data_IF_981852499021
#
_entry.id   IF_981852499021
#
_cell.length_a   1.000
_cell.length_b   1.000
_cell.length_c   1.000
_cell.angle_alpha   90.00
_cell.angle_beta   90.00
_cell.angle_gamma   90.00
#
_symmetry.space_group_name_H-M   'P 1'
#
loop_
_entity.id
_entity.type
_entity.pdbx_description
1 polymer ?
#
# COMPACT_ATOMS: atom_id res chain seq x y z
N UNK A 1 4.60 -4.37 5.45
CA UNK A 1 3.58 -3.57 6.32
C UNK A 1 3.80 -2.06 6.28
N UNK A 2 4.88 -1.40 5.55
CA UNK A 2 5.43 -0.11 6.33
C UNK A 2 4.61 1.18 5.67
N UNK A 3 3.88 0.97 4.52
CA UNK A 3 2.72 2.07 4.36
C UNK A 3 2.13 2.10 4.42
N UNK A 4 1.17 0.83 5.73
CA UNK A 4 0.55 1.39 6.82
C UNK A 4 0.47 1.76 7.81
N UNK A 5 1.56 1.36 8.62
CA UNK A 5 2.24 1.62 9.72
C UNK A 5 3.46 2.63 10.01
N UNK A 6 3.96 2.95 8.96
CA UNK A 6 4.88 3.62 8.94
C UNK A 6 4.49 5.77 8.06
N UNK A 7 4.05 5.03 7.20
CA UNK A 7 3.61 6.18 6.14
C UNK A 7 2.23 6.82 6.92
N UNK A 8 1.12 6.12 7.06
CA UNK A 8 -0.12 6.81 7.47
C UNK A 8 0.29 7.31 9.03
N UNK A 9 1.18 7.01 9.74
CA UNK A 9 1.10 6.76 11.21
C UNK A 9 -0.04 6.42 12.10
N UNK A 10 -0.26 5.82 11.79
CA UNK A 10 -1.75 5.29 12.63
C UNK A 10 -0.99 3.97 12.95
N UNK A 11 -1.06 3.37 14.36
CA UNK A 11 -0.63 2.55 15.44
C UNK A 11 -1.42 1.15 15.04
N UNK A 12 -0.59 0.01 15.17
CA UNK A 12 -1.11 -1.42 14.10
C UNK A 12 -2.75 -1.31 14.60
N UNK A 13 -3.39 -1.14 15.91
CA UNK A 13 -4.30 -1.36 15.88
C UNK A 13 -5.52 -0.63 15.46
N UNK A 14 -5.06 0.44 15.15
CA UNK A 14 -6.00 1.49 14.60
C UNK A 14 -5.79 1.23 13.28
N UNK A 15 -5.27 0.78 12.60
CA UNK A 15 -5.26 0.18 11.11
C UNK A 15 -5.81 -0.66 10.99
N UNK A 16 -6.13 -1.73 11.62
CA UNK A 16 -6.65 -3.27 11.60
C UNK A 16 -8.19 -2.91 11.82
N UNK A 17 -8.53 -1.85 12.94
CA UNK A 17 -10.12 -1.46 12.79
C UNK A 17 -10.74 -0.97 11.67
N UNK A 18 -9.83 0.15 11.20
CA UNK A 18 -10.31 1.12 10.21
C UNK A 18 -10.73 -0.09 9.39
N UNK A 19 -12.01 1.20 8.02
CA UNK A 19 -12.87 0.03 7.07
C UNK A 19 -12.15 0.87 6.08
N UNK A 20 -11.99 -0.11 4.70
CA UNK A 20 -11.31 0.09 3.50
C UNK A 20 -12.14 1.90 3.22
N UNK A 21 -12.77 2.28 3.20
CA UNK A 21 -12.96 3.32 2.82
C UNK A 21 -12.43 4.92 3.79
N UNK A 22 -12.19 4.54 5.21
CA UNK A 22 -11.50 5.32 5.93
C UNK A 22 -9.84 5.47 5.57
N UNK A 23 -9.86 4.49 5.38
CA UNK A 23 -7.88 3.83 4.75
C UNK A 23 -7.69 4.77 3.22
N UNK A 24 -8.81 4.75 2.29
CA UNK A 24 -8.58 5.27 1.11
C UNK A 24 -8.77 6.90 1.22
N UNK A 25 -9.57 7.50 2.32
CA UNK A 25 -9.21 8.93 2.53
C UNK A 25 -8.16 9.09 3.52
N UNK A 26 -7.54 8.19 4.22
CA UNK A 26 -6.63 8.72 4.83
C UNK A 26 -5.47 9.05 3.65
N UNK A 27 -5.12 8.10 3.34
CA UNK A 27 -4.24 7.99 1.79
C UNK A 27 -4.24 9.20 1.22
N UNK A 28 -5.71 9.56 0.87
CA UNK A 28 -5.82 10.62 0.10
C UNK A 28 -5.59 12.16 0.67
N UNK A 29 -5.56 12.19 1.95
CA UNK A 29 -5.41 13.43 2.84
C UNK A 29 -3.88 13.26 2.99
N UNK A 30 -3.13 12.37 2.72
CA UNK A 30 -1.29 12.44 3.11
C UNK A 30 -0.87 12.25 1.86
N UNK A 31 -1.44 12.00 0.69
CA UNK A 31 -0.73 12.08 -0.36
C UNK A 31 -1.68 13.03 -1.83
N UNK A 32 -2.17 13.49 -1.26
CA UNK A 32 -3.48 14.15 -2.45
C UNK A 32 -4.08 12.69 -3.15
N UNK A 33 -5.24 13.24 -4.32
CA UNK A 33 -6.01 12.29 -4.81
C UNK A 33 -4.86 11.60 -5.75
N UNK A 34 -4.77 10.13 -5.47
CA UNK A 34 -3.97 9.21 -6.68
C UNK A 34 -4.35 9.78 -8.02
N UNK A 35 -3.48 9.40 -9.14
CA UNK A 35 -3.84 9.24 -10.38
C UNK A 35 -4.32 7.91 -10.53
N UNK A 36 -4.60 7.30 -11.57
CA UNK A 36 -5.86 6.22 -12.09
C UNK A 36 -4.61 4.49 -11.66
N UNK A 37 -5.06 3.66 -11.33
CA UNK A 37 -4.32 2.53 -10.79
C UNK A 37 -3.91 2.04 -12.04
N UNK A 38 -2.50 1.40 -11.83
CA UNK A 38 -0.96 1.60 -12.52
C UNK A 38 -1.96 0.62 -13.66
N UNK A 39 -1.75 0.20 -14.90
CA UNK A 39 -2.35 -0.96 -15.93
C UNK A 39 -1.46 -2.15 -15.41
N UNK A 40 -1.85 -2.96 -16.40
CA UNK A 40 -1.28 -4.27 -16.24
C UNK A 40 0.27 -4.37 -16.52
N UNK A 41 0.79 -3.90 -17.71
CA UNK A 41 1.97 -3.24 -18.41
C UNK A 41 3.13 -2.67 -17.25
N UNK A 42 2.19 -1.86 -16.38
CA UNK A 42 3.03 -0.61 -15.58
C UNK A 42 3.16 -1.93 -13.98
N UNK A 43 2.71 -2.16 -14.11
CA UNK A 43 2.34 -3.54 -12.53
C UNK A 43 4.27 -4.33 -12.85
N UNK A 44 3.71 -5.12 -14.11
CA UNK A 44 4.38 -5.95 -14.42
C UNK A 44 6.11 -5.58 -14.30
N UNK A 45 6.16 -4.44 -14.73
CA UNK A 45 7.37 -3.33 -14.70
C UNK A 45 7.89 -3.02 -13.20
N UNK A 46 6.65 -2.92 -12.28
CA UNK A 46 7.18 -2.86 -11.11
C UNK A 46 7.57 -4.39 -10.12
N UNK A 47 7.15 -5.14 -10.60
CA UNK A 47 7.17 -6.61 -10.41
C UNK A 47 8.73 -6.60 -10.16
N UNK A 48 8.93 -6.88 -11.80
CA UNK A 48 10.46 -7.61 -12.10
C UNK A 48 11.58 -6.07 -11.40
N UNK A 49 11.48 -4.70 -11.08
CA UNK A 49 11.95 -4.14 -10.65
C UNK A 49 12.39 -4.09 -8.80
N UNK A 50 11.27 -4.40 -8.43
CA UNK A 50 11.32 -4.56 -7.01
C UNK A 50 10.75 -6.20 -6.54
N UNK A 51 11.64 -7.18 -6.39
CA UNK A 51 11.28 -8.15 -6.44
C UNK A 51 11.26 -8.83 -4.77
N UNK A 52 9.79 -9.91 -4.85
CA UNK A 52 9.61 -9.88 -3.15
C UNK A 52 10.86 -11.11 -2.66
N UNK A 53 11.62 -10.83 -1.66
CA UNK A 53 12.84 -11.33 -0.67
C UNK A 53 11.54 -12.65 0.05
N UNK A 54 11.11 -13.53 -0.59
CA UNK A 54 10.05 -14.18 0.32
C UNK A 54 9.48 -15.41 -0.09
N UNK A 55 10.65 -15.95 -1.40
CA UNK A 55 10.17 -17.18 -2.06
C UNK A 55 11.01 -18.56 -1.88
N UNK A 56 11.15 -18.60 -0.54
CA UNK A 56 11.28 -19.76 0.25
C UNK A 56 10.70 -20.11 1.38
N UNK A 57 9.13 -21.01 1.05
CA UNK A 57 8.79 -21.61 1.69
C UNK A 57 8.59 -23.21 1.14
N UNK A 58 9.81 -23.62 1.26
CA UNK A 58 9.45 -25.29 0.96
C UNK A 58 9.68 -26.09 2.15
#
# INVERSE_FOLDING_TARGET
MRLALGVIGWPPPVLWASTPRELAFALEGRFGRGGAAADRPTLERLMAAFPDRGGLHG
#
